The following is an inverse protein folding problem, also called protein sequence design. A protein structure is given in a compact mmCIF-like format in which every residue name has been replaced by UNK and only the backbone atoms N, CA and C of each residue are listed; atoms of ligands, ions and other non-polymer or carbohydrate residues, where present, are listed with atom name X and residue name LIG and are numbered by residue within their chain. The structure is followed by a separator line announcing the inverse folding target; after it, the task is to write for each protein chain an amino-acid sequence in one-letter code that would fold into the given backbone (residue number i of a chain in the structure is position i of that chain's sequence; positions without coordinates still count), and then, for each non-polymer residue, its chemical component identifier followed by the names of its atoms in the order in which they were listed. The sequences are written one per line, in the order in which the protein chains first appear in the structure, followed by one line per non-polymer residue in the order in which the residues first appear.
data_IF_433309353715
#
_entry.id   IF_433309353715
#
_cell.length_a   1.000
_cell.length_b   1.000
_cell.length_c   1.000
_cell.angle_alpha   90.00
_cell.angle_beta   90.00
_cell.angle_gamma   90.00
#
_symmetry.space_group_name_H-M   'P 1'
#
loop_
_entity.id
_entity.type
_entity.pdbx_description
1 polymer ?
#
# COMPACT_ATOMS: atom_id res chain seq x y z
N UNK A 1 17.70 -19.38 -7.43
CA UNK A 1 19.29 -19.12 -8.04
C UNK A 1 18.57 -17.83 -9.34
N UNK A 2 19.87 -16.94 -8.84
CA UNK A 2 19.10 -15.46 -10.01
C UNK A 2 19.82 -15.94 -11.04
N UNK A 3 18.59 -15.90 -12.77
CA UNK A 3 19.26 -15.88 -13.88
C UNK A 3 19.84 -15.39 -14.55
N UNK A 4 19.86 -13.53 -14.24
CA UNK A 4 21.20 -12.74 -14.49
C UNK A 4 21.40 -11.34 -13.20
N UNK A 5 22.51 -10.67 -13.06
CA UNK A 5 22.11 -9.75 -12.97
C UNK A 5 22.90 -9.47 -11.23
N UNK A 6 23.06 -8.32 -10.47
CA UNK A 6 23.76 -8.15 -9.50
C UNK A 6 23.16 -7.61 -8.63
N UNK A 7 22.67 -7.80 -7.07
CA UNK A 7 22.13 -7.36 -6.13
C UNK A 7 23.34 -6.59 -5.32
N UNK A 8 23.13 -5.75 -5.00
CA UNK A 8 23.96 -5.36 -3.02
C UNK A 8 23.41 -4.70 -2.24
N UNK A 9 23.82 -5.51 -0.96
CA UNK A 9 23.05 -5.12 0.32
C UNK A 9 24.51 -4.57 1.33
N UNK A 10 24.10 -3.46 1.79
CA UNK A 10 25.29 -2.77 2.24
C UNK A 10 26.55 -2.47 1.67
N UNK A 11 26.11 -2.66 0.57
CA UNK A 11 27.73 -2.05 -0.40
C UNK A 11 28.15 -3.27 -0.64
N UNK A 12 27.51 -4.68 -0.32
CA UNK A 12 28.35 -6.24 -0.53
C UNK A 12 27.32 -6.68 -1.77
N UNK A 13 28.06 -7.23 -2.91
CA UNK A 13 27.64 -7.89 -3.83
C UNK A 13 27.04 -9.64 -3.02
N UNK A 14 25.68 -10.17 -3.17
CA UNK A 14 25.05 -10.91 -2.21
C UNK A 14 25.37 -12.39 -3.10
N UNK A 15 25.86 -12.36 -4.48
CA UNK A 15 26.54 -13.86 -4.52
C UNK A 15 27.62 -14.24 -4.41
N UNK A 16 28.61 -13.03 -3.94
CA UNK A 16 30.02 -13.10 -3.59
C UNK A 16 29.98 -13.11 -1.75
N UNK A 17 29.45 -13.19 -0.75
CA UNK A 17 29.62 -13.37 0.06
C UNK A 17 27.86 -13.12 0.88
N UNK A 18 27.93 -15.03 1.15
CA UNK A 18 26.84 -15.41 1.92
C UNK A 18 26.67 -14.90 3.45
N UNK A 19 27.79 -14.54 4.17
CA UNK A 19 27.47 -14.10 5.45
C UNK A 19 27.34 -12.46 5.28
N UNK A 20 27.09 -11.94 4.36
CA UNK A 20 26.20 -10.35 4.21
C UNK A 20 24.30 -10.43 4.49
N UNK A 21 24.18 -11.97 4.23
CA UNK A 21 22.45 -11.96 4.67
C UNK A 21 21.75 -12.24 5.77
N UNK A 22 23.05 -12.65 6.58
CA UNK A 22 23.28 -12.12 8.46
C UNK A 22 22.14 -10.99 8.72
N UNK A 23 22.23 -10.35 7.93
CA UNK A 23 21.47 -8.95 8.56
C UNK A 23 20.21 -8.61 7.92
N UNK A 24 19.90 -9.59 7.12
CA UNK A 24 18.66 -9.28 6.17
C UNK A 24 17.46 -10.63 6.95
N UNK A 25 16.75 -9.98 7.32
CA UNK A 25 14.91 -10.00 7.46
C UNK A 25 14.40 -10.64 6.13
N UNK A 26 13.81 -11.80 6.20
CA UNK A 26 12.90 -12.41 5.09
C UNK A 26 11.42 -12.82 5.48
N UNK A 27 10.13 -12.94 5.40
CA UNK A 27 9.05 -12.91 4.94
C UNK A 27 8.70 -13.16 3.87
N UNK A 28 8.96 -14.87 3.65
CA UNK A 28 8.18 -15.25 2.14
C UNK A 28 6.50 -15.37 2.23
N UNK A 29 6.16 -15.54 1.07
CA UNK A 29 4.44 -14.99 0.68
C UNK A 29 4.09 -16.72 1.28
N UNK A 30 4.65 -17.63 1.03
CA UNK A 30 4.61 -18.71 1.95
C UNK A 30 5.01 -18.87 3.25
N UNK A 31 3.97 -19.31 4.12
CA UNK A 31 4.35 -19.93 5.69
C UNK A 31 4.97 -20.44 5.15
N UNK A 32 6.53 -20.84 6.42
CA UNK A 32 7.65 -21.88 6.53
C UNK A 32 6.71 -23.34 7.24
N UNK A 33 7.41 -24.17 7.60
CA UNK A 33 7.09 -25.25 7.66
C UNK A 33 8.05 -25.72 9.05
N UNK A 34 7.64 -25.02 10.39
CA UNK A 34 7.61 -25.02 11.17
C UNK A 34 7.12 -25.95 12.64
N UNK A 35 6.40 -26.74 12.00
CA UNK A 35 4.83 -27.18 12.31
C UNK A 35 4.48 -27.74 13.66
N UNK A 36 5.75 -28.77 14.12
CA UNK A 36 6.12 -28.97 15.18
C UNK A 36 6.90 -28.00 16.31
N UNK A 37 6.77 -26.94 16.09
CA UNK A 37 8.03 -26.23 17.31
C UNK A 37 6.22 -25.37 17.68
N UNK A 38 6.38 -25.28 19.19
CA UNK A 38 5.53 -23.85 19.90
C UNK A 38 6.04 -22.73 18.90
N UNK A 39 5.44 -21.59 19.05
CA UNK A 39 5.35 -20.52 18.99
C UNK A 39 6.48 -19.83 19.23
N UNK A 40 6.88 -19.84 20.89
CA UNK A 40 7.65 -19.57 21.76
C UNK A 40 9.03 -20.36 21.50
N UNK A 41 9.51 -21.66 20.97
CA UNK A 41 10.12 -22.20 20.65
C UNK A 41 10.89 -22.09 19.64
N UNK A 42 10.08 -21.27 18.47
CA UNK A 42 10.26 -20.86 16.81
C UNK A 42 11.22 -19.77 17.26
N UNK A 43 10.39 -18.72 18.19
CA UNK A 43 11.03 -17.38 18.09
C UNK A 43 12.30 -17.60 19.15
N UNK A 44 12.55 -18.44 19.99
CA UNK A 44 14.29 -18.61 21.00
C UNK A 44 14.82 -19.13 19.65
N UNK A 45 14.14 -20.43 18.90
CA UNK A 45 15.11 -20.94 18.25
C UNK A 45 16.14 -19.76 16.97
N UNK A 46 15.28 -18.87 16.41
CA UNK A 46 15.34 -18.00 15.11
C UNK A 46 16.38 -16.72 16.28
N UNK A 47 15.71 -16.55 16.78
CA UNK A 47 16.74 -15.72 17.52
C UNK A 47 18.26 -15.81 18.30
N UNK A 48 18.39 -17.50 18.66
CA UNK A 48 19.30 -18.04 18.57
C UNK A 48 20.14 -17.89 17.32
N UNK A 49 19.78 -18.42 15.92
CA UNK A 49 20.03 -18.02 15.17
C UNK A 49 20.89 -16.78 14.64
N UNK A 50 19.86 -16.11 15.03
CA UNK A 50 20.57 -14.82 14.42
C UNK A 50 21.24 -14.30 15.23
N UNK A 51 21.64 -15.40 16.29
CA UNK A 51 23.07 -14.34 17.09
C UNK A 51 22.55 -13.84 17.83
N UNK A 52 21.47 -13.71 18.54
CA UNK A 52 20.88 -12.78 19.64
C UNK A 52 21.57 -13.12 20.73
N UNK A 53 22.55 -12.73 21.83
CA UNK A 53 23.09 -13.09 23.11
C UNK A 53 21.83 -13.78 23.98
N UNK A 54 21.69 -14.98 24.59
CA UNK A 54 21.73 -15.48 25.42
C UNK A 54 20.55 -14.71 26.47
N UNK A 55 20.86 -13.75 27.26
CA UNK A 55 20.62 -12.92 28.06
C UNK A 55 19.24 -12.11 27.91
N UNK A 56 19.54 -11.59 26.54
CA UNK A 56 18.81 -11.01 25.87
C UNK A 56 17.49 -11.51 25.43
N UNK A 57 17.50 -12.79 24.71
CA UNK A 57 16.59 -13.45 24.01
C UNK A 57 15.41 -13.35 25.01
N UNK A 58 15.25 -13.56 25.93
CA UNK A 58 13.79 -13.16 26.97
C UNK A 58 12.92 -12.28 26.44
N UNK A 59 13.93 -11.34 27.04
CA UNK A 59 13.41 -10.10 26.90
C UNK A 59 12.97 -9.60 25.34
N UNK A 60 13.67 -10.02 24.35
CA UNK A 60 13.06 -9.69 22.72
C UNK A 60 11.86 -10.77 22.42
N UNK A 61 11.62 -11.79 22.66
CA UNK A 61 11.23 -12.96 22.56
C UNK A 61 9.82 -12.10 23.15
N UNK A 62 9.74 -11.83 24.23
CA UNK A 62 8.47 -10.86 25.29
C UNK A 62 8.03 -10.06 24.11
N UNK A 63 9.10 -8.64 23.97
CA UNK A 63 9.01 -7.59 23.44
C UNK A 63 8.18 -7.86 21.92
N UNK A 64 8.61 -9.01 21.30
CA UNK A 64 8.20 -9.01 19.78
C UNK A 64 6.68 -9.61 19.64
N UNK A 65 6.31 -10.99 20.55
CA UNK A 65 5.55 -11.96 21.16
C UNK A 65 4.25 -10.31 21.45
N UNK A 66 4.51 -9.31 21.91
CA UNK A 66 3.68 -8.50 22.13
C UNK A 66 3.17 -7.80 21.69
N UNK A 67 4.50 -6.94 20.70
CA UNK A 67 4.09 -6.43 19.75
C UNK A 67 3.33 -7.15 18.31
N UNK A 68 3.88 -7.98 18.16
CA UNK A 68 2.72 -9.29 17.07
C UNK A 68 1.49 -9.86 17.36
N UNK A 69 1.07 -9.60 18.85
CA UNK A 69 -0.01 -10.07 19.54
C UNK A 69 0.25 -11.48 19.57
N UNK A 70 1.08 -12.34 19.48
CA UNK A 70 1.48 -13.49 19.63
C UNK A 70 1.63 -13.82 21.19
N UNK A 71 1.26 -13.36 22.37
CA UNK A 71 1.28 -13.48 24.15
C UNK A 71 0.59 -14.85 24.12
N UNK A 72 -0.79 -14.58 23.95
CA UNK A 72 -2.18 -15.72 23.79
C UNK A 72 -1.67 -17.37 23.49
N UNK A 73 -0.41 -16.93 22.13
CA UNK A 73 -0.57 -18.69 20.88
C UNK A 73 0.96 -18.82 21.33
N UNK A 74 1.82 -18.34 22.46
CA UNK A 74 2.90 -18.92 22.71
C UNK A 74 3.19 -20.14 22.98
N UNK A 75 2.35 -21.15 23.41
CA UNK A 75 2.19 -22.44 23.61
C UNK A 75 1.55 -23.48 22.60
N UNK A 76 1.34 -22.26 21.77
CA UNK A 76 0.52 -23.69 20.51
C UNK A 76 1.72 -23.89 19.66
N UNK A 77 1.65 -25.20 19.01
CA UNK A 77 2.16 -25.54 17.81
C UNK A 77 1.85 -24.55 16.72
N UNK A 78 3.22 -24.63 15.59
CA UNK A 78 2.95 -23.54 14.90
C UNK A 78 1.63 -23.99 13.51
N UNK A 79 1.16 -25.41 13.59
CA UNK A 79 0.12 -25.67 12.40
C UNK A 79 -0.62 -25.50 13.05
N UNK A 80 -1.19 -25.57 14.16
CA UNK A 80 -2.54 -25.07 14.89
C UNK A 80 -3.09 -23.95 14.89
N UNK A 81 -2.17 -22.60 14.43
CA UNK A 81 -2.37 -21.40 14.25
C UNK A 81 -3.00 -20.96 13.17
N UNK A 82 -3.92 -19.64 12.95
CA UNK A 82 -4.85 -19.26 11.86
C UNK A 82 -3.47 -18.88 11.04
N UNK A 83 -3.89 -19.01 9.80
CA UNK A 83 -3.11 -18.17 8.74
C UNK A 83 -2.76 -17.02 8.74
N UNK A 84 -3.26 -16.18 9.73
CA UNK A 84 -3.11 -14.70 10.07
C UNK A 84 -1.83 -14.85 11.13
N UNK A 85 -2.27 -15.88 12.20
CA UNK A 85 -1.55 -15.70 13.07
C UNK A 85 -0.22 -16.04 12.57
N UNK A 86 -0.07 -17.04 12.07
CA UNK A 86 0.93 -17.86 11.05
C UNK A 86 1.69 -16.63 10.19
N UNK A 87 1.34 -15.91 9.61
CA UNK A 87 1.55 -14.60 9.02
C UNK A 87 2.33 -13.86 9.73
N UNK A 88 1.72 -13.79 11.07
CA UNK A 88 2.40 -12.61 11.90
C UNK A 88 3.54 -13.05 12.43
N UNK A 89 3.55 -14.43 13.19
CA UNK A 89 4.75 -15.01 13.31
C UNK A 89 6.09 -14.65 12.82
N UNK A 90 5.83 -15.31 11.41
CA UNK A 90 6.41 -15.07 9.75
C UNK A 90 6.97 -13.70 9.87
N UNK A 91 6.47 -12.77 10.09
CA UNK A 91 6.46 -11.21 10.28
C UNK A 91 7.30 -10.87 11.28
N UNK A 92 7.09 -11.25 12.64
CA UNK A 92 7.95 -11.25 13.50
C UNK A 92 9.15 -12.03 13.71
N UNK A 93 9.39 -13.02 12.97
CA UNK A 93 10.62 -13.50 12.68
C UNK A 93 11.62 -13.02 12.02
N UNK A 94 11.03 -12.76 10.45
CA UNK A 94 11.84 -11.33 9.35
C UNK A 94 12.26 -10.29 10.90
N UNK A 95 12.16 -9.62 11.29
CA UNK A 95 12.34 -8.42 12.74
C UNK A 95 13.21 -9.07 14.00
N UNK A 96 13.53 -10.35 13.88
CA UNK A 96 14.42 -10.84 14.99
C UNK A 96 15.37 -10.51 14.90
N UNK A 97 16.25 -10.41 15.76
CA UNK A 97 18.18 -9.98 15.70
C UNK A 97 18.74 -8.86 15.06
N UNK A 98 18.00 -7.63 15.02
CA UNK A 98 17.58 -6.55 14.68
C UNK A 98 18.13 -6.50 13.09
N UNK A 99 17.59 -7.01 11.78
CA UNK A 99 18.26 -6.43 10.71
C UNK A 99 18.42 -5.28 10.14
N UNK A 100 19.47 -5.03 9.40
CA UNK A 100 19.79 -3.94 8.57
C UNK A 100 18.57 -3.53 7.61
N UNK A 101 18.25 -4.80 6.82
CA UNK A 101 17.11 -4.59 5.54
C UNK A 101 16.32 -5.79 5.62
N UNK A 102 14.86 -5.78 5.94
CA UNK A 102 13.78 -6.83 5.77
C UNK A 102 13.31 -6.82 4.45
N UNK A 103 13.11 -7.62 3.87
CA UNK A 103 12.45 -8.09 2.69
C UNK A 103 11.31 -8.71 2.95
N UNK A 104 9.73 -8.19 3.11
CA UNK A 104 8.38 -9.19 3.19
C UNK A 104 7.51 -8.83 1.94
N UNK A 105 7.18 -10.57 2.17
CA UNK A 105 6.67 -10.46 0.67
C UNK A 105 5.33 -10.61 1.30
N UNK A 106 4.00 -9.75 1.00
CA UNK A 106 2.96 -9.83 1.73
C UNK A 106 2.47 -9.82 2.75
N UNK A 107 3.52 -9.22 3.78
CA UNK A 107 3.25 -9.53 5.36
C UNK A 107 2.04 -9.41 5.51
N UNK A 108 0.84 -8.46 5.39
CA UNK A 108 -0.55 -8.46 6.15
C UNK A 108 -1.67 -9.63 5.71
N UNK A 109 -1.14 -10.00 4.45
CA UNK A 109 -2.08 -10.99 3.45
C UNK A 109 -2.74 -11.81 4.59
N UNK A 110 -4.32 -11.85 4.75
CA UNK A 110 -4.94 -12.95 5.63
C UNK A 110 -4.79 -12.59 7.13
N UNK A 111 -4.10 -11.57 7.40
CA UNK A 111 -4.14 -11.14 8.65
C UNK A 111 -5.80 -10.21 8.61
N UNK A 112 -6.20 -10.08 10.04
CA UNK A 112 -7.72 -9.46 10.37
C UNK A 112 -7.28 -8.10 10.27
N UNK A 113 -8.44 -7.03 10.32
CA UNK A 113 -8.17 -5.62 10.17
C UNK A 113 -6.95 -4.80 11.67
N UNK A 114 -7.71 -5.22 12.75
CA UNK A 114 -6.89 -4.65 13.43
C UNK A 114 -5.15 -5.17 13.53
N UNK A 115 -4.37 -6.36 14.20
CA UNK A 115 -3.46 -6.66 13.82
C UNK A 115 -3.00 -6.24 12.77
N UNK A 116 -3.53 -5.70 11.68
CA UNK A 116 -2.80 -5.58 10.40
C UNK A 116 -2.46 -3.99 10.48
N UNK A 117 -3.44 -3.10 11.57
CA UNK A 117 -3.31 -2.10 11.60
C UNK A 117 -1.51 -1.91 12.89
N UNK A 118 -1.71 -2.74 13.49
CA UNK A 118 -0.48 -2.88 14.61
C UNK A 118 0.67 -2.92 14.16
N UNK A 119 0.82 -4.25 12.59
CA UNK A 119 1.88 -4.30 12.11
C UNK A 119 2.31 -2.97 11.15
N UNK A 120 1.43 -2.43 10.42
CA UNK A 120 1.61 -1.15 10.16
C UNK A 120 2.70 -0.19 10.47
N UNK A 121 2.26 0.07 12.15
CA UNK A 121 2.84 0.95 13.13
C UNK A 121 4.19 0.23 13.21
N UNK A 122 4.54 -1.01 12.94
CA UNK A 122 5.15 -1.73 13.95
C UNK A 122 6.30 -1.10 12.66
N UNK A 123 6.31 -1.82 11.24
CA UNK A 123 6.99 -1.41 10.01
C UNK A 123 7.25 0.14 10.14
N UNK A 124 6.48 1.11 10.56
CA UNK A 124 6.62 3.20 10.76
C UNK A 124 7.58 2.87 11.77
N UNK A 125 7.42 2.45 12.56
CA UNK A 125 8.48 2.36 14.50
C UNK A 125 10.06 2.02 14.37
N UNK A 126 9.97 1.05 12.54
CA UNK A 126 11.18 -0.24 12.51
C UNK A 126 12.10 0.73 11.24
N UNK A 127 11.15 1.14 10.74
CA UNK A 127 11.85 2.54 9.56
C UNK A 127 12.36 3.72 10.38
N UNK A 128 11.57 4.15 11.48
CA UNK A 128 12.52 5.20 12.10
C UNK A 128 13.33 5.01 13.41
N UNK A 129 13.63 3.94 13.27
CA UNK A 129 14.57 2.78 14.04
C UNK A 129 15.56 2.74 12.91
N UNK A 130 15.66 2.89 11.94
CA UNK A 130 16.99 2.99 11.06
C UNK A 130 17.12 1.64 10.39
N UNK A 131 15.94 0.81 10.68
CA UNK A 131 15.40 -0.28 9.37
C UNK A 131 15.24 -0.18 8.37
N UNK A 132 15.42 -0.94 6.59
CA UNK A 132 15.01 -0.47 5.80
C UNK A 132 14.30 -1.70 5.78
N UNK A 133 12.98 -1.33 4.95
CA UNK A 133 12.06 -2.47 5.06
C UNK A 133 11.74 -2.41 2.97
N UNK A 134 11.77 -3.22 2.52
CA UNK A 134 11.19 -3.59 1.45
C UNK A 134 10.01 -4.64 1.52
N UNK A 135 9.06 -4.04 0.78
CA UNK A 135 7.80 -4.70 1.19
C UNK A 135 6.87 -5.12 -0.05
N UNK A 136 6.44 -6.26 -0.41
CA UNK A 136 5.30 -6.56 -1.90
C UNK A 136 4.08 -6.61 -1.03
N UNK A 137 3.51 -5.61 -1.53
CA UNK A 137 1.55 -6.37 -1.79
C UNK A 137 1.05 -5.56 -2.94
N UNK A 138 -0.34 -6.19 -2.80
CA UNK A 138 -1.29 -6.02 -3.53
C UNK A 138 -2.13 -4.65 -3.76
N UNK A 139 -2.23 -4.42 -2.21
CA UNK A 139 -2.97 -3.59 -1.29
C UNK A 139 -2.46 -1.73 -2.00
N UNK A 140 -2.80 -1.25 -2.71
CA UNK A 140 -2.80 0.07 -2.82
C UNK A 140 -2.26 1.18 -1.37
N UNK A 141 -3.79 0.25 -1.01
CA UNK A 141 -3.91 1.22 0.86
C UNK A 141 -3.18 1.29 2.23
N UNK A 142 -2.22 -0.14 1.90
CA UNK A 142 -1.30 -0.79 2.50
C UNK A 142 -0.05 -0.08 2.05
N UNK A 143 0.22 0.14 0.86
CA UNK A 143 1.24 0.59 0.50
C UNK A 143 1.40 2.02 0.45
N UNK A 144 0.09 2.99 -0.01
CA UNK A 144 0.28 4.39 0.23
C UNK A 144 0.60 4.93 2.45
N UNK A 145 -0.02 3.73 3.24
CA UNK A 145 0.01 4.14 4.48
C UNK A 145 1.49 4.44 5.06
N UNK A 146 2.40 2.83 4.72
CA UNK A 146 3.88 2.53 4.76
C UNK A 146 4.68 2.61 4.86
N UNK A 147 4.82 2.81 3.32
CA UNK A 147 5.83 3.17 2.14
C UNK A 147 6.10 4.55 1.72
N UNK A 148 7.55 4.90 1.80
CA UNK A 148 7.51 6.26 1.44
C UNK A 148 8.54 6.26 -0.11
N UNK A 149 8.48 5.17 -0.54
CA UNK A 149 8.59 5.03 -2.16
C UNK A 149 7.68 3.89 -2.71
N UNK A 150 6.78 3.97 -3.87
CA UNK A 150 6.86 3.13 -4.33
C UNK A 150 7.52 2.55 -5.28
N UNK A 151 6.98 1.53 -6.09
CA UNK A 151 7.49 0.69 -7.25
C UNK A 151 6.62 -0.05 -7.76
N UNK A 152 6.07 -0.05 -9.27
CA UNK A 152 5.08 -0.42 -9.65
C UNK A 152 5.74 -1.62 -10.92
N UNK A 153 5.62 -2.80 -10.72
CA UNK A 153 6.14 -3.84 -11.47
C UNK A 153 4.68 -3.90 -12.03
N UNK A 154 5.09 -4.72 -13.79
CA UNK A 154 4.44 -4.52 -14.54
C UNK A 154 4.70 -5.63 -15.55
N UNK A 155 4.52 -7.05 -16.24
CA UNK A 155 5.20 -7.91 -16.59
C UNK A 155 6.75 -7.81 -16.27
N UNK A 156 7.06 -8.11 -15.29
CA UNK A 156 8.49 -8.50 -14.85
C UNK A 156 9.62 -7.36 -14.59
N UNK A 157 8.62 -6.15 -15.18
CA UNK A 157 9.54 -5.19 -15.44
C UNK A 157 9.18 -3.84 -14.38
N UNK A 158 9.90 -2.98 -13.94
CA UNK A 158 9.50 -1.74 -12.82
C UNK A 158 9.51 -1.04 -13.84
N UNK A 159 8.13 -0.67 -14.01
CA UNK A 159 7.08 0.60 -14.79
C UNK A 159 7.83 1.99 -14.17
N UNK A 160 7.51 2.09 -12.60
CA UNK A 160 8.09 3.11 -12.37
C UNK A 160 8.13 3.32 -10.48
N UNK A 161 9.22 4.22 -10.19
CA UNK A 161 9.40 3.77 -9.06
C UNK A 161 9.63 5.67 -8.82
N UNK A 162 9.14 6.25 -7.69
CA UNK A 162 8.98 7.24 -7.17
C UNK A 162 8.24 7.29 -5.57
N UNK A 163 8.34 8.28 -4.91
CA UNK A 163 7.48 8.93 -4.11
C UNK A 163 6.05 9.23 -3.96
N UNK A 164 5.07 8.42 -3.51
CA UNK A 164 3.23 8.35 -4.13
C UNK A 164 3.48 9.71 -4.32
N UNK A 165 3.67 11.14 -4.11
CA UNK A 165 3.19 12.31 -4.61
C UNK A 165 3.76 12.36 -5.74
N UNK A 166 4.85 11.95 -6.33
CA UNK A 166 5.39 12.10 -7.17
C UNK A 166 5.03 11.09 -8.56
N UNK A 167 4.16 9.83 -7.97
CA UNK A 167 3.60 8.89 -8.67
C UNK A 167 2.62 9.46 -8.98
N UNK A 168 1.69 10.05 -8.48
CA UNK A 168 0.39 10.59 -8.34
C UNK A 168 0.80 11.63 -9.14
N UNK A 169 1.47 12.99 -9.34
CA UNK A 169 1.48 14.06 -10.15
C UNK A 169 1.79 13.50 -11.49
N UNK A 170 2.57 12.60 -12.01
CA UNK A 170 3.09 11.93 -12.90
C UNK A 170 2.29 11.07 -14.06
N UNK A 171 1.40 10.26 -13.16
CA UNK A 171 1.11 8.98 -13.66
C UNK A 171 -0.69 9.55 -13.53
N UNK A 172 -0.90 10.11 -12.38
CA UNK A 172 -2.41 10.67 -12.27
C UNK A 172 -2.70 11.38 -13.77
N UNK A 173 -4.29 10.97 -13.80
CA UNK A 173 -4.75 11.48 -14.75
C UNK A 173 -6.10 12.81 -14.58
N UNK A 174 -5.38 13.41 -13.29
CA UNK A 174 -6.12 14.79 -12.87
C UNK A 174 -6.74 14.41 -11.55
N UNK A 175 -7.71 15.64 -11.82
CA UNK A 175 -8.66 15.18 -10.46
C UNK A 175 -10.06 14.47 -10.67
N UNK A 176 -10.29 13.65 -9.89
CA UNK A 176 -12.05 13.56 -9.80
C UNK A 176 -13.01 13.93 -9.25
N UNK A 177 -13.75 15.33 -9.74
CA UNK A 177 -15.04 15.23 -9.09
C UNK A 177 -15.82 15.16 -8.80
N UNK A 178 -16.79 14.57 -7.78
CA UNK A 178 -17.87 14.00 -7.65
C UNK A 178 -18.85 15.14 -7.04
N UNK A 179 -19.95 15.56 -7.91
CA UNK A 179 -21.05 17.02 -7.62
C UNK A 179 -22.26 16.05 -7.55
N UNK A 180 -23.06 16.86 -6.13
CA UNK A 180 -24.24 15.90 -5.78
C UNK A 180 -25.16 17.31 -6.05
N UNK A 181 -26.13 16.62 -6.16
CA UNK A 181 -27.27 18.08 -6.43
C UNK A 181 -28.46 17.71 -5.80
N UNK A 182 -28.93 18.84 -5.36
CA UNK A 182 -30.44 18.33 -4.15
C UNK A 182 -32.07 18.71 -5.16
N UNK A 183 -32.42 18.21 -5.16
CA UNK A 183 -33.89 19.13 -5.65
C UNK A 183 -35.05 17.38 -5.25
N UNK A 184 -36.50 17.98 -5.07
CA UNK A 184 -37.44 17.22 -4.97
C UNK A 184 -37.65 16.24 -6.07
N UNK A 185 -36.99 16.97 -7.11
CA UNK A 185 -37.76 16.21 -8.39
C UNK A 185 -36.39 15.57 -9.24
N UNK A 186 -36.34 14.34 -9.63
CA UNK A 186 -35.55 13.66 -10.21
C UNK A 186 -35.21 14.52 -11.45
N UNK A 187 -36.39 14.43 -12.31
CA UNK A 187 -36.28 15.39 -13.98
C UNK A 187 -35.20 16.82 -14.15
N UNK A 188 -35.82 17.38 -12.33
CA UNK A 188 -34.86 18.46 -12.06
C UNK A 188 -33.35 18.50 -12.04
N UNK A 189 -33.28 17.40 -10.87
CA UNK A 189 -31.88 16.81 -10.36
C UNK A 189 -31.19 16.66 -12.19
N UNK A 190 -31.84 15.43 -12.63
CA UNK A 190 -30.85 15.20 -14.20
C UNK A 190 -30.34 16.19 -15.37
N UNK A 191 -31.56 17.68 -15.72
CA UNK A 191 -31.54 18.57 -15.69
C UNK A 191 -30.06 19.40 -15.51
N UNK A 192 -30.06 19.40 -14.14
CA UNK A 192 -29.26 20.22 -13.34
C UNK A 192 -27.49 19.37 -13.43
N UNK A 193 -27.65 18.49 -13.55
CA UNK A 193 -26.39 17.45 -13.58
C UNK A 193 -25.90 18.16 -14.94
N UNK A 194 -26.57 17.72 -16.05
CA UNK A 194 -26.41 18.14 -17.40
C UNK A 194 -25.92 19.64 -17.56
N UNK A 195 -26.64 20.50 -17.09
CA UNK A 195 -26.11 21.78 -16.52
C UNK A 195 -25.19 21.78 -16.27
N UNK A 196 -24.47 21.70 -15.26
CA UNK A 196 -23.02 21.43 -14.70
C UNK A 196 -21.90 20.75 -15.69
N UNK A 197 -22.64 19.53 -16.38
CA UNK A 197 -21.65 18.90 -16.99
C UNK A 197 -21.30 19.60 -18.22
N UNK A 198 -22.10 20.45 -19.18
CA UNK A 198 -21.83 21.29 -19.92
C UNK A 198 -21.37 22.81 -19.85
N UNK A 199 -21.66 22.72 -18.58
CA UNK A 199 -20.52 24.32 -17.48
C UNK A 199 -19.14 23.91 -17.75
N UNK A 200 -18.79 22.64 -17.35
CA UNK A 200 -17.53 22.12 -16.83
C UNK A 200 -17.02 21.60 -18.00
N UNK A 201 -17.08 21.12 -19.78
CA UNK A 201 -17.46 21.15 -20.87
C UNK A 201 -16.74 22.80 -21.68
N UNK A 202 -17.28 23.57 -21.14
CA UNK A 202 -17.39 24.85 -21.70
C UNK A 202 -16.16 25.59 -21.19
N UNK A 203 -15.11 24.85 -20.09
CA UNK A 203 -13.85 25.34 -19.65
C UNK A 203 -12.71 24.56 -20.62
N UNK A 204 -12.50 25.69 -21.92
CA UNK A 204 -11.05 25.14 -22.33
C UNK A 204 -9.93 24.92 -21.86
N UNK A 205 -9.84 25.51 -20.51
CA UNK A 205 -8.48 25.14 -20.07
C UNK A 205 -8.26 23.87 -19.59
N UNK A 206 -9.50 23.15 -19.29
CA UNK A 206 -9.68 21.87 -18.84
C UNK A 206 -10.00 20.92 -19.74
N UNK A 207 -9.43 19.84 -20.02
CA UNK A 207 -9.87 18.50 -20.36
C UNK A 207 -10.26 17.49 -19.25
N UNK A 208 -12.35 17.67 -19.81
CA UNK A 208 -12.80 16.99 -18.61
C UNK A 208 -13.57 15.74 -19.41
N UNK A 209 -13.47 14.70 -18.48
CA UNK A 209 -13.86 13.35 -19.18
C UNK A 209 -15.21 13.62 -18.16
N UNK A 210 -16.33 13.03 -18.57
CA UNK A 210 -17.64 12.20 -17.88
C UNK A 210 -17.01 10.79 -17.69
N UNK A 211 -17.02 10.27 -16.47
CA UNK A 211 -17.15 9.06 -15.82
C UNK A 211 -18.36 8.03 -15.21
N UNK A 212 -19.12 9.08 -15.13
CA UNK A 212 -20.69 8.36 -14.43
C UNK A 212 -21.36 9.55 -14.15
N UNK A 213 -22.66 9.23 -14.69
CA UNK A 213 -23.82 10.71 -14.03
C UNK A 213 -24.70 9.80 -14.04
N UNK A 214 -25.60 9.88 -12.94
CA UNK A 214 -26.78 9.11 -11.81
C UNK A 214 -27.61 10.46 -11.60
N UNK A 215 -28.33 10.44 -11.84
CA UNK A 215 -30.31 10.94 -11.51
C UNK A 215 -29.46 12.51 -10.65
N UNK A 216 -28.79 12.14 -9.40
CA UNK A 216 -28.13 13.52 -8.35
C UNK A 216 -27.13 13.36 -8.28
N UNK A 217 -26.07 12.61 -8.78
CA UNK A 217 -24.53 12.78 -8.87
C UNK A 217 -24.10 12.73 -10.08
N UNK A 218 -23.00 13.55 -10.67
CA UNK A 218 -21.97 13.58 -11.50
C UNK A 218 -20.27 13.30 -11.12
N UNK A 219 -19.78 12.36 -11.49
CA UNK A 219 -18.49 12.07 -11.91
C UNK A 219 -17.53 12.33 -13.02
N UNK A 220 -17.34 13.32 -12.67
CA UNK A 220 -15.85 13.93 -13.64
C UNK A 220 -14.67 14.09 -13.20
N UNK A 221 -13.77 13.48 -14.64
CA UNK A 221 -12.57 13.78 -14.57
C UNK A 221 -11.81 15.12 -15.26
N UNK A 222 -10.86 15.72 -14.39
CA UNK A 222 -10.68 16.60 -14.99
C UNK A 222 -9.32 16.53 -14.55
N UNK A 223 -8.27 17.04 -15.84
CA UNK A 223 -7.07 16.93 -16.27
C UNK A 223 -6.17 18.42 -16.50
N UNK A 224 -5.69 18.96 -16.45
CA UNK A 224 -4.77 20.44 -16.50
C UNK A 224 -5.22 21.52 -15.64
N UNK A 225 -5.75 21.56 -14.21
CA UNK A 225 -6.21 22.11 -13.22
C UNK A 225 -5.32 21.85 -11.58
N UNK A 226 -5.04 22.63 -10.84
CA UNK A 226 -4.96 22.56 -9.23
C UNK A 226 -6.45 22.26 -8.48
N UNK A 227 -6.14 22.34 -7.27
CA UNK A 227 -7.32 21.80 -6.94
C UNK A 227 -7.87 22.86 -6.07
N UNK A 228 -6.98 23.56 -6.56
CA UNK A 228 -7.63 25.06 -5.80
C UNK A 228 -8.20 25.88 -6.58
N UNK A 229 -7.59 26.06 -7.89
CA UNK A 229 -8.64 26.42 -9.32
C UNK A 229 -9.97 25.59 -9.10
N UNK A 230 -9.93 24.69 -9.00
CA UNK A 230 -11.77 23.58 -9.41
C UNK A 230 -12.33 23.88 -8.05
N UNK A 231 -11.74 24.16 -6.77
CA UNK A 231 -12.51 24.60 -5.41
C UNK A 231 -12.93 26.26 -5.71
N UNK A 232 -11.81 26.83 -6.46
CA UNK A 232 -12.57 28.11 -6.44
C UNK A 232 -13.81 28.63 -7.62
N UNK A 233 -13.27 27.52 -8.80
CA UNK A 233 -14.16 27.78 -9.95
C UNK A 233 -15.93 27.08 -9.48
N UNK A 234 -15.79 25.58 -8.51
CA UNK A 234 -16.81 24.98 -8.01
C UNK A 234 -18.04 26.17 -6.82
N UNK A 235 -17.24 26.73 -6.44
CA UNK A 235 -17.54 27.52 -5.31
C UNK A 235 -18.53 29.16 -5.59
N UNK A 236 -17.58 29.05 -6.27
CA UNK A 236 -18.30 30.92 -7.17
C UNK A 236 -19.63 30.51 -8.21
N UNK A 237 -19.51 28.93 -8.67
CA UNK A 237 -20.51 28.75 -9.56
C UNK A 237 -21.92 27.85 -8.64
N UNK A 238 -21.57 27.56 -7.47
CA UNK A 238 -22.11 26.75 -6.74
C UNK A 238 -23.69 27.03 -6.13
N UNK A 239 -24.09 28.12 -6.33
CA UNK A 239 -25.47 28.98 -6.31
C UNK A 239 -26.34 28.76 -7.76
N UNK A 240 -25.39 29.41 -8.68
CA UNK A 240 -25.96 29.38 -10.18
C UNK A 240 -25.98 27.94 -11.02
N UNK A 241 -25.20 26.90 -10.57
CA UNK A 241 -25.30 25.28 -10.90
C UNK A 241 -26.39 24.22 -9.85
N UNK A 242 -26.99 25.39 -9.08
CA UNK A 242 -27.51 24.55 -7.84
C UNK A 242 -26.59 22.69 -6.75
N UNK A 243 -25.34 23.03 -7.21
CA UNK A 243 -24.88 21.88 -6.33
C UNK A 243 -25.10 22.61 -4.91
N UNK A 244 -25.47 20.47 -4.59
CA UNK A 244 -25.80 20.74 -2.77
C UNK A 244 -24.31 20.46 -2.20
N UNK A 245 -23.23 19.56 -2.81
CA UNK A 245 -22.19 19.48 -2.12
C UNK A 245 -21.34 18.83 -3.21
N UNK A 246 -19.75 19.01 -3.00
CA UNK A 246 -18.93 18.81 -4.06
C UNK A 246 -17.85 18.27 -3.31
N UNK A 247 -17.19 17.03 -3.97
CA UNK A 247 -15.68 16.30 -3.76
C UNK A 247 -15.00 16.45 -4.67
N UNK A 248 -13.95 16.94 -4.78
CA UNK A 248 -12.86 17.42 -5.19
C UNK A 248 -11.56 15.85 -4.81
N UNK A 249 -11.19 14.93 -5.39
CA UNK A 249 -9.97 13.63 -4.87
C UNK A 249 -9.09 13.41 -6.24
N UNK A 250 -7.71 13.48 -5.78
CA UNK A 250 -6.59 12.76 -6.68
C UNK A 250 -6.86 11.73 -7.46
N UNK A 251 -6.72 11.44 -8.53
CA UNK A 251 -6.36 10.11 -9.04
C UNK A 251 -5.26 8.96 -7.64
N UNK A 252 -6.09 8.32 -7.29
CA UNK A 252 -5.78 7.02 -6.70
C UNK A 252 -4.29 6.15 -7.23
N UNK A 253 -3.64 5.51 -6.27
CA UNK A 253 -2.63 4.88 -6.76
C UNK A 253 -2.96 3.90 -7.56
N UNK A 254 -4.52 2.95 -7.20
CA UNK A 254 -5.05 1.93 -7.99
C UNK A 254 -5.17 2.43 -9.14
N UNK A 255 -5.77 3.54 -9.43
CA UNK A 255 -6.00 4.06 -11.52
C UNK A 255 -4.75 3.77 -11.81
N UNK A 256 -4.02 4.80 -11.35
CA UNK A 256 -2.63 4.70 -11.59
C UNK A 256 -2.10 3.39 -12.16
N UNK A 257 -2.26 2.55 -11.41
CA UNK A 257 -1.87 0.93 -11.48
C UNK A 257 -2.61 0.58 -12.30
N UNK A 258 -3.90 0.36 -12.76
CA UNK A 258 -5.30 -0.02 -13.37
C UNK A 258 -4.54 0.82 -14.97
N UNK A 259 -4.25 2.13 -15.03
CA UNK A 259 -3.85 2.62 -16.01
C UNK A 259 -2.73 1.94 -16.93
N UNK A 260 -1.89 1.31 -16.07
CA UNK A 260 -0.25 0.99 -16.65
C UNK A 260 -0.56 -0.61 -17.11
N UNK A 261 -1.77 -1.07 -16.79
CA UNK A 261 -2.54 -2.20 -17.31
C UNK A 261 -3.17 -1.97 -18.54
N UNK A 262 -4.29 -1.18 -18.75
CA UNK A 262 -4.55 -0.61 -20.01
C UNK A 262 -3.88 0.00 -21.18
N UNK A 263 -2.98 0.60 -21.22
CA UNK A 263 -2.02 0.84 -21.91
C UNK A 263 -1.33 -0.18 -22.51
N UNK A 264 -1.28 -1.50 -21.99
CA UNK A 264 -0.27 -2.82 -22.54
C UNK A 264 -1.37 -3.49 -23.51
N UNK A 265 -2.69 -3.58 -22.98
CA UNK A 265 -3.50 -4.13 -24.32
C UNK A 265 -3.52 -3.52 -25.51
N UNK A 266 -3.59 -1.94 -25.25
CA UNK A 266 -3.25 -0.96 -26.59
C UNK A 266 -2.26 -1.23 -27.25
N UNK A 267 -1.14 -1.56 -26.95
CA UNK A 267 -0.05 -1.62 -27.84
C UNK A 267 0.07 -3.24 -27.94
N UNK A 268 -0.42 -4.12 -28.05
CA UNK A 268 -0.43 -5.67 -28.25
C UNK A 268 -1.69 -5.95 -29.26
N UNK A 269 -2.98 -5.05 -29.55
CA UNK A 269 -3.77 -4.82 -30.26
C UNK A 269 -3.22 -4.21 -31.96
#
# INVERSE_FOLDING_TARGET
MSTQGTAYIDGQNVHRRIRSTRHLGYCPQENCSMNYLTVQDSLYLLARIRGVQHSRIKLIVDTISSLFLLDPFLNNYIHELSGGTKRRLHTAIALIGPPLVAILDEPTTGVDPNARQQMQEIFLNAVKAKLTIILTSHSMDECERVCNRLGIMVHGQLACLGTIQHLKSKFGQGYTIEIKVRSTDNDINAITIQNVQSFLLSQEQYHVEVKETTQSTGLFQIVGSTPAELFQLLEENKQRLNIETYTISQTTLEQIFLSFGKRIRATTD
#
